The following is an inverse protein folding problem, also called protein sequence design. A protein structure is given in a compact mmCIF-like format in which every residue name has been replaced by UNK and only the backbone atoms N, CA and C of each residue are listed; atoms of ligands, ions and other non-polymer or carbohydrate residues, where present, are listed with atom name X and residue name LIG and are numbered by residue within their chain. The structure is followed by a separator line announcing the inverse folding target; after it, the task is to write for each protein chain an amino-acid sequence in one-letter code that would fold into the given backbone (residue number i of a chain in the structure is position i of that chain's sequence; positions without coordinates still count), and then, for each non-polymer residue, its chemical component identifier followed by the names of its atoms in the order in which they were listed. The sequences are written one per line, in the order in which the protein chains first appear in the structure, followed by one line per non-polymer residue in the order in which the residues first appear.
data_IF_740520435896
#
_entry.id   IF_740520435896
#
_cell.length_a   1.000
_cell.length_b   1.000
_cell.length_c   1.000
_cell.angle_alpha   90.00
_cell.angle_beta   90.00
_cell.angle_gamma   90.00
#
_symmetry.space_group_name_H-M   'P 1'
#
loop_
_entity.id
_entity.type
_entity.pdbx_description
1 polymer ?
#
# COMPACT_ATOMS: atom_id res chain seq x y z
N UNK A 1 -5.32 -6.93 -20.34
CA UNK A 1 -6.62 -7.44 -19.45
C UNK A 1 -6.68 -7.21 -18.66
N UNK A 2 -7.61 -6.58 -17.95
CA UNK A 2 -7.95 -6.15 -16.99
C UNK A 2 -8.13 -7.33 -15.80
N UNK A 3 -8.24 -7.05 -14.30
CA UNK A 3 -8.64 -7.71 -13.33
C UNK A 3 -9.88 -8.04 -13.31
N UNK A 4 -10.50 -9.25 -13.09
CA UNK A 4 -11.77 -9.31 -12.76
C UNK A 4 -12.12 -9.12 -11.24
N UNK A 5 -12.44 -7.60 -11.14
CA UNK A 5 -12.81 -6.96 -10.03
C UNK A 5 -13.63 -7.97 -9.05
N UNK A 6 -13.51 -7.90 -7.93
CA UNK A 6 -13.98 -9.19 -6.91
C UNK A 6 -15.02 -7.97 -5.89
N UNK A 7 -15.68 -8.73 -5.58
CA UNK A 7 -16.81 -7.60 -4.63
C UNK A 7 -15.97 -7.13 -2.99
N UNK A 8 -14.94 -7.73 -2.72
CA UNK A 8 -14.26 -7.20 -1.79
C UNK A 8 -13.23 -6.02 -2.09
N UNK A 9 -13.47 -6.05 -3.50
CA UNK A 9 -11.98 -4.83 -4.28
C UNK A 9 -13.03 -3.51 -4.25
N UNK A 10 -14.15 -3.96 -4.78
CA UNK A 10 -14.95 -2.98 -4.69
C UNK A 10 -15.61 -1.84 -3.00
N UNK A 11 -15.72 -2.94 -2.62
CA UNK A 11 -16.14 -2.76 -0.68
C UNK A 11 -14.70 -1.66 -0.22
N UNK A 12 -13.71 -2.19 -0.49
CA UNK A 12 -12.65 -1.61 0.25
C UNK A 12 -12.59 -0.56 -0.75
N UNK A 13 -12.17 -0.43 -2.31
CA UNK A 13 -12.65 0.98 -2.71
C UNK A 13 -13.26 1.98 -2.54
N UNK A 14 -14.84 2.03 -1.86
CA UNK A 14 -15.74 2.67 -1.59
C UNK A 14 -15.17 3.31 0.07
N UNK A 15 -14.89 2.18 0.81
CA UNK A 15 -14.37 2.60 2.19
C UNK A 15 -13.13 3.58 1.92
N UNK A 16 -12.00 3.56 1.50
CA UNK A 16 -11.26 4.20 1.08
C UNK A 16 -12.06 5.29 0.74
N UNK A 17 -12.01 5.32 -0.26
CA UNK A 17 -12.66 6.51 -0.60
C UNK A 17 -13.02 7.84 0.45
N UNK A 18 -14.13 6.81 0.94
CA UNK A 18 -15.34 7.77 1.81
C UNK A 18 -14.73 8.69 3.18
N UNK A 19 -13.28 7.62 3.29
CA UNK A 19 -12.50 8.17 4.20
C UNK A 19 -11.44 9.30 3.83
N UNK A 20 -11.15 9.10 2.63
CA UNK A 20 -9.96 10.07 2.28
C UNK A 20 -11.08 11.34 2.17
N UNK A 21 -11.77 11.24 1.71
CA UNK A 21 -12.73 12.31 1.34
C UNK A 21 -13.47 13.29 3.01
N UNK A 22 -13.70 12.31 3.83
CA UNK A 22 -13.62 12.28 4.95
C UNK A 22 -12.95 13.33 6.13
N UNK A 23 -11.29 12.62 5.42
CA UNK A 23 -10.49 13.32 6.01
C UNK A 23 -10.15 14.54 5.88
N UNK A 24 -10.98 15.53 4.75
CA UNK A 24 -10.97 16.94 4.76
C UNK A 24 -9.80 17.28 4.09
N UNK A 25 -8.64 16.40 3.41
CA UNK A 25 -7.28 16.90 3.58
C UNK A 25 -6.79 16.63 2.32
N UNK A 26 -7.33 15.54 1.63
CA UNK A 26 -7.20 15.18 0.21
C UNK A 26 -7.69 15.44 -1.24
N UNK A 27 -6.91 16.28 -1.97
CA UNK A 27 -7.36 16.87 -3.16
C UNK A 27 -8.23 15.77 -3.87
N UNK A 28 -7.76 15.40 -4.28
CA UNK A 28 -8.34 13.57 -5.39
C UNK A 28 -7.49 12.43 -5.05
N UNK A 29 -8.09 11.54 -5.23
CA UNK A 29 -7.18 10.58 -5.60
C UNK A 29 -7.90 9.38 -6.47
N UNK A 30 -6.74 8.56 -6.67
CA UNK A 30 -7.01 7.92 -7.67
C UNK A 30 -6.62 6.16 -7.72
N UNK A 31 -7.09 4.80 -7.52
CA UNK A 31 -7.29 3.66 -7.08
C UNK A 31 -6.67 2.55 -8.29
N UNK A 32 -6.51 1.55 -7.87
CA UNK A 32 -6.30 0.16 -9.06
C UNK A 32 -7.90 0.02 -9.92
N UNK A 33 -9.02 0.41 -9.09
CA UNK A 33 -9.82 0.12 -9.78
C UNK A 33 -10.83 1.41 -10.43
N UNK A 34 -9.99 2.36 -10.22
CA UNK A 34 -10.40 4.18 -10.81
C UNK A 34 -9.67 4.28 -11.01
N UNK A 35 -9.06 4.26 -11.99
CA UNK A 35 -7.21 4.72 -12.16
C UNK A 35 -7.36 6.28 -12.86
N UNK A 36 -8.88 6.44 -12.79
CA UNK A 36 -8.87 8.53 -13.33
C UNK A 36 -8.90 9.22 -11.65
N UNK A 37 -8.27 10.35 -12.02
CA UNK A 37 -8.79 11.34 -11.07
C UNK A 37 -9.70 11.82 -10.23
N UNK A 38 -10.44 11.16 -9.57
CA UNK A 38 -11.44 11.66 -8.65
C UNK A 38 -11.02 12.73 -7.32
N UNK A 39 -11.90 13.81 -7.98
CA UNK A 39 -11.72 15.21 -7.24
C UNK A 39 -12.53 14.89 -5.51
N UNK A 40 -12.01 15.12 -4.65
CA UNK A 40 -12.76 14.50 -3.11
C UNK A 40 -13.17 16.01 -2.01
N UNK A 41 -12.25 16.68 -2.53
CA UNK A 41 -12.41 18.20 -1.78
C UNK A 41 -11.33 19.33 -2.49
N UNK A 42 -11.92 20.16 -3.45
CA UNK A 42 -11.06 21.35 -3.78
C UNK A 42 -10.29 22.18 -2.81
N UNK A 43 -10.36 22.02 -1.86
CA UNK A 43 -9.45 22.69 -0.94
C UNK A 43 -8.64 22.11 0.02
N UNK A 44 -8.50 20.98 -0.87
CA UNK A 44 -7.60 19.42 -0.40
C UNK A 44 -6.37 20.29 -0.82
N UNK A 45 -5.27 19.31 -0.07
CA UNK A 45 -3.75 19.32 -0.63
C UNK A 45 -3.06 18.04 -0.73
N UNK A 46 -4.00 17.12 -0.58
CA UNK A 46 -2.98 15.91 -1.37
C UNK A 46 -3.84 15.66 -2.23
N UNK A 47 -3.05 14.42 -3.03
CA UNK A 47 -3.25 13.35 -3.92
C UNK A 47 -2.55 12.13 -3.36
N UNK A 48 -3.86 10.96 -3.40
CA UNK A 48 -3.55 9.66 -2.99
C UNK A 48 -3.67 8.67 -3.64
N UNK A 49 -2.42 7.67 -4.04
CA UNK A 49 -2.97 7.03 -5.05
C UNK A 49 -2.72 5.75 -3.97
N UNK A 50 -4.09 4.63 -4.40
CA UNK A 50 -3.85 3.53 -3.42
C UNK A 50 -4.41 1.77 -4.36
N UNK A 51 -3.89 0.71 -3.76
CA UNK A 51 -4.23 -0.44 -4.66
C UNK A 51 -5.20 -0.99 -3.24
N UNK A 52 -6.83 -0.88 -3.12
CA UNK A 52 -7.26 -1.00 -2.26
C UNK A 52 -7.36 -2.45 -1.70
N UNK A 53 -6.96 -3.45 -2.51
CA UNK A 53 -6.59 -4.97 -1.81
C UNK A 53 -5.66 -5.71 -3.11
N UNK A 54 -4.45 -5.58 -2.59
CA UNK A 54 -3.20 -6.13 -3.06
C UNK A 54 -3.11 -7.55 -2.95
N UNK A 55 -3.07 -8.67 -3.83
CA UNK A 55 -3.69 -9.99 -3.67
C UNK A 55 -5.10 -10.48 -3.57
N UNK A 56 -5.96 -9.40 -3.99
CA UNK A 56 -7.37 -10.00 -3.44
C UNK A 56 -7.59 -11.99 -4.47
N UNK A 57 -6.89 -11.98 -5.55
CA UNK A 57 -7.14 -13.15 -6.04
C UNK A 57 -6.88 -14.45 -5.07
N UNK A 58 -5.86 -14.22 -4.12
CA UNK A 58 -5.28 -15.00 -3.17
C UNK A 58 -6.19 -15.05 -1.60
N UNK A 59 -7.34 -14.44 -1.65
CA UNK A 59 -8.17 -14.22 -0.72
C UNK A 59 -8.87 -15.59 0.04
N UNK A 60 -9.06 -16.30 -1.23
CA UNK A 60 -10.13 -17.71 -0.71
C UNK A 60 -9.52 -18.83 0.02
N UNK A 61 -8.30 -18.28 -0.39
CA UNK A 61 -7.02 -18.94 -0.17
C UNK A 61 -6.53 -18.82 1.27
N UNK A 62 -6.63 -17.87 2.22
CA UNK A 62 -6.51 -17.32 3.29
C UNK A 62 -5.33 -17.12 3.20
N UNK A 63 -4.57 -16.26 2.35
CA UNK A 63 -3.05 -15.49 2.64
C UNK A 63 -2.92 -14.64 2.78
N UNK A 64 -2.48 -13.65 3.07
CA UNK A 64 -1.94 -12.28 3.49
C UNK A 64 -2.30 -11.49 2.20
N UNK A 65 -2.87 -10.38 2.58
CA UNK A 65 -3.55 -9.71 1.98
C UNK A 65 -3.13 -8.27 1.93
N UNK A 66 -2.83 -6.99 1.22
CA UNK A 66 -2.74 -5.85 1.43
C UNK A 66 -3.47 -4.80 1.26
N UNK A 67 -3.52 -3.91 1.38
CA UNK A 67 -3.60 -2.10 1.34
C UNK A 67 -2.87 -1.43 0.85
N UNK A 68 -2.25 -0.86 -0.43
CA UNK A 68 -0.99 -0.16 -0.66
C UNK A 68 -1.12 1.75 -0.68
N UNK A 69 -0.78 2.21 -0.39
CA UNK A 69 -0.94 3.81 -0.45
C UNK A 69 0.19 4.90 -0.77
N UNK A 70 0.46 5.33 -1.53
CA UNK A 70 1.33 6.65 -2.01
C UNK A 70 0.44 8.28 -1.47
N UNK A 71 0.90 8.69 -1.28
CA UNK A 71 0.62 10.30 -0.58
C UNK A 71 1.66 11.57 -1.60
N UNK A 72 0.67 12.21 -1.97
CA UNK A 72 1.88 13.12 -2.77
C UNK A 72 1.25 14.92 -2.34
N UNK A 73 1.72 15.43 -2.51
CA UNK A 73 1.28 16.97 -1.81
C UNK A 73 1.51 17.92 -3.40
N UNK A 74 0.63 17.43 -3.92
CA UNK A 74 0.30 17.64 -5.39
C UNK A 74 -1.46 17.45 -5.43
N UNK A 75 -1.42 18.46 -6.26
CA UNK A 75 -3.35 18.33 -7.21
C UNK A 75 -3.34 17.39 -8.30
N UNK A 76 -1.86 17.44 -8.78
CA UNK A 76 -1.91 16.28 -10.22
C UNK A 76 -0.19 15.67 -9.89
N UNK A 77 -0.58 14.74 -10.87
CA UNK A 77 0.44 13.11 -10.88
C UNK A 77 0.94 13.76 -12.24
N UNK A 78 0.72 14.12 -13.18
CA UNK A 78 1.88 14.56 -14.57
C UNK A 78 3.40 15.03 -14.28
N UNK A 79 3.88 14.08 -14.75
CA UNK A 79 6.03 14.26 -14.94
C UNK A 79 5.96 14.25 -13.30
N UNK A 80 5.15 13.17 -11.99
CA UNK A 80 5.58 13.02 -11.14
C UNK A 80 6.19 11.97 -11.02
N UNK A 81 7.09 11.63 -10.24
CA UNK A 81 7.93 10.06 -10.51
C UNK A 81 7.99 9.68 -8.32
N UNK A 82 8.32 8.15 -8.35
CA UNK A 82 8.11 7.89 -6.97
C UNK A 82 9.01 8.52 -5.65
N UNK A 83 9.89 9.54 -6.24
CA UNK A 83 10.88 10.51 -5.27
C UNK A 83 9.99 12.08 -5.26
N UNK A 84 8.78 11.95 -5.60
CA UNK A 84 7.79 13.03 -5.03
C UNK A 84 7.03 12.11 -3.69
N UNK A 85 6.71 11.39 -3.46
CA UNK A 85 6.22 10.69 -2.51
C UNK A 85 6.35 11.36 -1.22
N UNK A 86 5.65 12.04 -0.46
CA UNK A 86 5.07 12.56 0.71
C UNK A 86 5.05 12.15 2.37
N UNK A 87 4.32 10.90 1.51
CA UNK A 87 4.43 9.39 2.53
C UNK A 87 4.37 8.18 1.49
N UNK A 88 3.75 7.33 2.41
CA UNK A 88 3.43 5.69 1.95
C UNK A 88 3.05 4.74 3.10
N UNK A 89 2.16 3.67 2.63
CA UNK A 89 1.64 3.10 3.25
C UNK A 89 1.41 2.03 2.96
N UNK A 90 1.58 0.98 3.92
CA UNK A 90 1.35 -0.54 3.23
C UNK A 90 0.54 -1.44 4.76
N UNK A 91 -0.81 -1.47 4.74
CA UNK A 91 -1.43 -2.13 5.43
C UNK A 91 -1.27 -3.65 4.93
N UNK A 92 -1.10 -4.58 5.66
CA UNK A 92 -0.58 -5.91 5.84
C UNK A 92 -2.01 -6.58 6.88
N UNK A 93 -2.61 -7.39 5.78
CA UNK A 93 -3.83 -8.46 6.36
C UNK A 93 -3.34 -9.82 6.37
N UNK A 94 -2.75 -10.01 7.71
CA UNK A 94 -2.32 -11.33 7.79
C UNK A 94 -2.89 -12.35 9.10
N UNK A 95 -1.60 -12.52 9.93
CA UNK A 95 -2.56 -13.62 11.19
C UNK A 95 -2.04 -12.66 12.00
N UNK A 96 -1.64 -11.06 11.80
CA UNK A 96 -1.71 -10.06 12.68
C UNK A 96 -2.12 -8.71 11.38
N UNK A 97 -2.94 -7.64 11.63
CA UNK A 97 -3.40 -6.73 10.88
C UNK A 97 -1.51 -5.64 10.93
N UNK A 98 -0.84 -5.97 10.50
CA UNK A 98 -0.17 -4.49 11.02
C UNK A 98 0.06 -3.51 9.39
N UNK A 99 0.87 -2.72 9.80
CA UNK A 99 0.97 -1.09 8.75
C UNK A 99 2.12 -0.47 8.70
N UNK A 100 2.80 -0.55 7.91
CA UNK A 100 4.15 -0.08 7.70
C UNK A 100 4.15 1.16 7.20
N UNK A 101 4.70 2.77 7.46
CA UNK A 101 3.94 3.34 7.16
C UNK A 101 5.47 4.47 6.91
N UNK A 102 5.67 5.36 6.24
CA UNK A 102 6.66 6.30 5.51
C UNK A 102 6.07 7.75 5.43
N UNK A 103 6.54 8.56 6.62
CA UNK A 103 6.45 9.72 6.05
C UNK A 103 7.88 10.74 6.18
N UNK A 104 7.60 11.96 5.08
CA UNK A 104 8.50 13.29 4.72
C UNK A 104 9.34 13.54 6.22
N UNK A 105 8.44 13.84 7.19
CA UNK A 105 8.61 14.33 8.70
C UNK A 105 9.23 14.00 9.44
N UNK A 106 9.10 12.68 9.57
CA UNK A 106 9.85 11.66 10.60
C UNK A 106 10.91 11.08 9.80
N UNK A 107 10.97 11.54 8.37
CA UNK A 107 11.77 10.34 7.98
C UNK A 107 12.89 9.34 7.93
N UNK A 108 11.09 8.50 8.55
CA UNK A 108 11.19 7.24 9.07
C UNK A 108 10.38 6.13 8.74
N UNK A 109 10.80 4.98 8.55
CA UNK A 109 9.80 3.89 8.35
C UNK A 109 9.24 3.26 9.91
N UNK A 110 8.15 3.57 10.05
CA UNK A 110 7.51 2.84 11.27
C UNK A 110 6.33 1.74 11.18
N UNK A 111 6.67 0.51 12.11
CA UNK A 111 5.51 -0.51 11.85
C UNK A 111 5.09 -0.08 13.15
N UNK A 112 3.53 -0.89 12.63
CA UNK A 112 2.42 -0.47 13.88
C UNK A 112 1.38 -1.79 13.58
N UNK A 113 1.39 -2.00 14.63
CA UNK A 113 0.10 -3.54 15.02
C UNK A 113 -1.25 -3.29 15.42
N UNK A 114 -2.39 -3.66 14.99
CA UNK A 114 -3.63 -3.55 15.15
C UNK A 114 -3.63 -4.32 16.62
N UNK A 115 -3.93 -3.93 17.80
CA UNK A 115 -4.16 -4.85 18.35
C UNK A 115 -5.71 -4.44 19.12
N UNK A 116 -6.73 -5.58 20.20
CA UNK A 116 -7.37 -4.95 20.68
C UNK A 116 -7.40 -5.00 22.37
N UNK A 117 -7.18 -3.74 23.16
CA UNK A 117 -7.15 -3.47 24.29
C UNK A 117 -8.15 -3.47 24.80
N UNK A 118 -8.58 -4.28 25.30
CA UNK A 118 -10.17 -4.30 25.84
C UNK A 118 -11.19 -4.30 25.45
N UNK A 119 -12.13 -3.46 25.26
CA UNK A 119 -12.97 -3.21 24.20
C UNK A 119 -12.72 -2.64 23.15
N UNK A 120 -11.65 -2.06 22.58
CA UNK A 120 -11.24 -0.95 21.42
C UNK A 120 -10.12 -1.41 21.17
N UNK A 121 -9.81 -1.15 19.67
CA UNK A 121 -9.28 -1.27 19.03
C UNK A 121 -8.17 -0.39 19.05
N UNK A 122 -6.74 -0.35 19.09
CA UNK A 122 -5.90 0.61 18.75
C UNK A 122 -5.02 0.21 18.10
N UNK A 123 -4.15 1.00 17.00
CA UNK A 123 -2.54 0.78 16.38
C UNK A 123 -1.74 1.27 17.18
N UNK A 124 -0.66 0.39 17.85
CA UNK A 124 0.40 0.82 18.57
C UNK A 124 1.75 0.33 17.90
N UNK A 125 2.82 1.39 17.80
CA UNK A 125 3.33 0.89 16.97
C UNK A 125 4.54 0.39 17.81
N UNK A 126 4.64 -1.27 16.52
CA UNK A 126 5.54 -2.21 17.15
C UNK A 126 6.64 -1.99 16.76
N UNK A 127 7.10 -1.17 15.71
CA UNK A 127 8.70 -0.77 15.10
C UNK A 127 9.04 0.79 15.34
N UNK A 128 9.72 1.66 15.88
CA UNK A 128 10.25 3.16 15.37
C UNK A 128 10.50 3.38 14.25
N UNK A 129 11.57 2.51 14.23
CA UNK A 129 12.72 2.69 12.78
C UNK A 129 12.52 1.37 12.58
N UNK A 130 12.17 1.06 11.19
CA UNK A 130 12.68 -0.15 10.47
C UNK A 130 13.69 -0.12 9.50
N UNK A 131 14.81 -0.78 9.04
CA UNK A 131 15.67 -0.74 8.58
C UNK A 131 16.11 -1.71 7.76
N UNK A 132 16.40 -1.95 6.33
CA UNK A 132 16.73 -3.84 5.81
C UNK A 132 18.53 -3.55 6.16
N UNK A 133 18.37 -5.37 6.53
CA UNK A 133 20.08 -5.44 6.34
C UNK A 133 20.73 -5.50 5.21
N UNK A 134 21.86 -5.64 5.40
CA UNK A 134 22.78 -4.94 4.33
C UNK A 134 22.72 -6.47 3.00
N UNK A 135 22.40 -7.76 4.01
CA UNK A 135 22.64 -8.98 3.33
C UNK A 135 21.62 -9.35 3.63
N UNK A 136 21.07 -10.49 3.14
CA UNK A 136 19.96 -11.50 2.88
C UNK A 136 20.09 -12.68 2.32
N UNK A 137 19.12 -13.44 3.05
CA UNK A 137 19.22 -15.02 2.80
C UNK A 137 18.12 -16.01 2.26
N UNK A 138 17.26 -14.99 2.01
CA UNK A 138 15.86 -15.32 1.13
C UNK A 138 16.14 -14.70 -0.26
N UNK A 139 15.26 -15.36 -0.86
CA UNK A 139 14.50 -14.43 -2.41
C UNK A 139 13.19 -14.78 -2.70
N UNK A 140 12.67 -13.29 -2.75
CA UNK A 140 10.95 -14.25 -3.39
C UNK A 140 10.57 -13.68 -4.69
N UNK A 141 10.82 -14.62 -5.72
CA UNK A 141 10.73 -14.43 -7.32
C UNK A 141 9.03 -15.24 -7.31
N UNK A 142 8.75 -15.02 -8.67
CA UNK A 142 8.08 -15.67 -8.76
C UNK A 142 8.66 -16.84 -10.24
N UNK A 143 8.27 -18.58 -10.08
CA UNK A 143 9.25 -18.87 -11.32
C UNK A 143 9.12 -18.41 -12.76
N UNK A 144 8.26 -17.57 -12.98
CA UNK A 144 7.74 -17.12 -14.28
C UNK A 144 8.53 -16.24 -14.05
N UNK A 145 8.92 -14.82 -13.69
CA UNK A 145 9.66 -13.88 -13.70
C UNK A 145 11.26 -14.40 -13.98
N UNK A 146 11.74 -15.55 -13.56
CA UNK A 146 13.16 -16.03 -14.06
C UNK A 146 13.35 -16.32 -15.58
N UNK A 147 11.86 -17.04 -16.18
CA UNK A 147 12.03 -17.60 -17.60
C UNK A 147 11.75 -16.38 -18.73
N UNK A 148 11.41 -14.97 -18.16
CA UNK A 148 10.95 -14.20 -18.80
C UNK A 148 12.30 -12.93 -18.76
N UNK A 149 13.56 -13.62 -17.88
CA UNK A 149 14.84 -12.93 -17.49
C UNK A 149 15.69 -13.91 -17.40
N UNK A 150 16.30 -14.39 -18.34
CA UNK A 150 17.45 -14.96 -18.27
C UNK A 150 18.86 -14.87 -17.45
N UNK A 151 18.70 -13.47 -16.94
CA UNK A 151 20.35 -12.87 -15.91
C UNK A 151 19.56 -13.73 -14.83
N UNK A 152 18.61 -14.05 -14.82
CA UNK A 152 17.96 -13.92 -13.42
C UNK A 152 18.40 -15.48 -13.01
N UNK A 153 18.87 -16.61 -13.72
CA UNK A 153 19.17 -17.86 -13.59
C UNK A 153 20.56 -17.90 -12.64
N UNK A 154 20.89 -16.63 -12.75
CA UNK A 154 22.32 -16.85 -11.96
C UNK A 154 21.67 -16.84 -9.76
N UNK A 155 20.92 -16.99 -9.90
CA UNK A 155 20.28 -17.00 -8.80
C UNK A 155 20.21 -18.40 -8.16
N UNK A 156 20.29 -19.27 -9.32
CA UNK A 156 20.60 -20.82 -9.28
C UNK A 156 21.85 -21.67 -8.76
N UNK A 157 22.70 -20.37 -9.52
CA UNK A 157 24.18 -20.85 -9.09
C UNK A 157 24.27 -20.44 -7.95
N UNK A 158 24.13 -20.02 -6.88
CA UNK A 158 24.94 -20.60 -5.35
C UNK A 158 25.10 -21.50 -5.00
#
# INVERSE_FOLDING_TARGET
MGKQQSDIDIKANDIIFKHLKASGVVYAAASEESPESNILNEDGTYFVTFDPIDGSSVIDCNFSVASIFGIWNTHDLEGKTGRCLVGAALAIYGTRTSMTIYNTQSDKVEELTLMKIGKKEKWLVSAQTVTLGKQAKLFSIATKGIYDNPVMWKIYDQ
#
